data_IF_673682609455
#
_entry.id   IF_673682609455
#
_cell.length_a   1.000
_cell.length_b   1.000
_cell.length_c   1.000
_cell.angle_alpha   90.00
_cell.angle_beta   90.00
_cell.angle_gamma   90.00
#
_symmetry.space_group_name_H-M   'P 1'
#
loop_
_entity.id
_entity.type
_entity.pdbx_description
1 polymer ?
#
# COMPACT_ATOMS: atom_id res chain seq x y z
N UNK A 1 29.38 12.52 -25.66
CA UNK A 1 29.09 12.77 -24.71
C UNK A 1 30.75 12.45 -24.56
N UNK A 2 31.05 13.44 -23.23
CA UNK A 2 32.59 13.77 -22.57
C UNK A 2 32.61 12.50 -21.30
N UNK A 3 33.70 12.52 -21.31
CA UNK A 3 33.58 11.27 -20.39
C UNK A 3 34.98 11.53 -19.28
N UNK A 4 34.74 11.41 -17.84
CA UNK A 4 36.15 11.59 -17.26
C UNK A 4 36.35 9.83 -16.52
N UNK A 5 37.75 10.03 -16.37
CA UNK A 5 37.89 8.63 -15.64
C UNK A 5 37.42 8.66 -14.05
N UNK A 6 37.34 7.52 -13.35
CA UNK A 6 36.63 7.21 -12.01
C UNK A 6 37.80 6.05 -11.76
N UNK A 7 37.82 5.61 -10.52
CA UNK A 7 38.46 4.46 -9.94
C UNK A 7 38.08 3.76 -9.21
N UNK A 8 37.99 2.51 -9.42
CA UNK A 8 37.96 1.45 -7.71
C UNK A 8 38.59 0.40 -7.92
N UNK A 9 38.01 -0.36 -6.82
CA UNK A 9 39.52 -1.48 -7.07
C UNK A 9 39.40 -3.19 -7.76
N UNK A 10 39.19 -2.52 -8.59
CA UNK A 10 38.94 -3.25 -10.18
C UNK A 10 39.76 -2.53 -11.46
N UNK A 11 39.83 -1.01 -11.14
CA UNK A 11 40.34 -0.46 -12.13
C UNK A 11 39.86 1.00 -12.64
N UNK A 12 40.31 1.55 -13.68
CA UNK A 12 39.60 2.91 -14.54
C UNK A 12 38.22 2.18 -14.89
N UNK A 13 37.57 3.12 -14.67
CA UNK A 13 35.79 3.34 -15.52
C UNK A 13 35.90 4.25 -16.03
N UNK A 14 35.50 4.77 -17.06
CA UNK A 14 34.77 5.67 -18.10
C UNK A 14 33.07 6.25 -17.56
N UNK A 15 33.37 7.28 -16.86
CA UNK A 15 31.67 7.68 -16.84
C UNK A 15 31.66 9.24 -17.43
N UNK A 16 30.41 9.29 -17.49
CA UNK A 16 30.03 10.85 -18.06
C UNK A 16 30.06 12.41 -17.10
N UNK A 17 30.79 13.00 -17.93
CA UNK A 17 31.40 14.15 -17.07
C UNK A 17 30.69 14.63 -16.10
N UNK A 18 29.60 15.09 -16.98
CA UNK A 18 28.11 16.01 -15.88
C UNK A 18 27.73 15.43 -14.91
N UNK A 19 27.82 13.75 -14.19
CA UNK A 19 27.11 13.53 -13.34
C UNK A 19 27.77 13.02 -11.95
N UNK A 20 27.19 13.12 -10.73
CA UNK A 20 28.10 12.63 -9.80
C UNK A 20 27.99 11.12 -9.22
N UNK A 21 27.55 10.45 -9.74
CA UNK A 21 27.88 9.15 -9.80
C UNK A 21 29.39 8.61 -10.35
N UNK A 22 29.93 7.39 -9.62
CA UNK A 22 31.03 7.33 -9.52
C UNK A 22 31.31 5.68 -10.55
N UNK A 23 32.57 5.22 -10.41
CA UNK A 23 32.79 4.17 -11.23
C UNK A 23 32.29 2.78 -10.58
N UNK A 24 31.61 2.17 -9.24
CA UNK A 24 30.60 1.30 -9.09
C UNK A 24 29.55 1.64 -9.63
N UNK A 25 28.71 2.49 -9.75
CA UNK A 25 27.81 2.69 -10.36
C UNK A 25 27.61 2.69 -11.74
N UNK A 26 28.51 3.16 -12.31
CA UNK A 26 28.90 2.74 -13.91
C UNK A 26 28.98 1.49 -14.27
N UNK A 27 29.75 0.90 -13.66
CA UNK A 27 29.56 -1.12 -13.50
C UNK A 27 28.78 -1.53 -13.57
N UNK A 28 27.94 -1.22 -12.44
CA UNK A 28 26.40 -1.49 -12.13
C UNK A 28 25.42 -1.18 -13.32
N UNK A 29 25.67 -0.48 -13.98
CA UNK A 29 24.94 0.25 -15.14
C UNK A 29 25.62 -0.34 -16.11
N UNK A 30 26.60 -1.19 -16.51
CA UNK A 30 27.29 -2.08 -17.59
C UNK A 30 26.47 -3.58 -17.41
N UNK A 31 26.46 -3.80 -16.01
CA UNK A 31 26.66 -4.84 -15.72
C UNK A 31 25.03 -5.77 -15.78
N UNK A 32 24.14 -5.06 -15.11
CA UNK A 32 22.66 -5.19 -14.48
C UNK A 32 21.89 -4.42 -16.13
N UNK A 33 21.50 -5.27 -16.95
CA UNK A 33 20.53 -4.35 -17.78
C UNK A 33 19.36 -5.25 -18.32
N UNK A 34 18.68 -5.12 -16.91
CA UNK A 34 17.56 -6.02 -16.78
C UNK A 34 16.23 -4.71 -16.76
N UNK A 35 15.22 -5.01 -17.39
CA UNK A 35 14.49 -4.31 -17.05
C UNK A 35 14.29 -2.46 -17.23
N UNK A 36 13.59 -1.50 -17.22
CA UNK A 36 13.67 -0.22 -17.11
C UNK A 36 14.92 0.30 -16.75
N UNK A 37 15.93 1.57 -17.09
CA UNK A 37 16.61 1.97 -16.41
C UNK A 37 15.97 2.85 -15.45
N UNK A 38 17.06 2.97 -14.42
CA UNK A 38 16.06 4.16 -13.37
C UNK A 38 15.42 3.61 -12.41
N UNK A 39 14.87 2.11 -12.35
CA UNK A 39 13.84 1.57 -11.80
C UNK A 39 13.93 1.18 -10.55
N UNK A 40 15.07 2.25 -9.77
CA UNK A 40 14.98 1.66 -8.52
C UNK A 40 13.96 2.80 -7.40
N UNK A 41 13.20 2.18 -6.58
CA UNK A 41 12.37 3.35 -6.51
C UNK A 41 12.72 4.96 -5.99
N UNK A 42 12.79 5.66 -5.96
CA UNK A 42 13.51 7.23 -5.31
C UNK A 42 13.47 7.17 -4.14
N UNK A 43 12.32 6.83 -3.55
CA UNK A 43 12.03 6.38 -1.79
C UNK A 43 13.50 5.82 -1.19
N UNK A 44 13.28 4.61 -1.91
CA UNK A 44 15.09 4.30 -1.26
C UNK A 44 15.93 4.96 -1.24
N UNK A 45 16.54 6.27 -2.27
CA UNK A 45 17.53 6.94 -2.00
C UNK A 45 17.29 8.01 -0.83
N UNK A 46 15.83 8.31 -0.91
CA UNK A 46 15.51 9.16 0.25
C UNK A 46 15.57 8.85 1.89
N UNK A 47 15.35 7.24 1.30
CA UNK A 47 15.90 6.16 3.10
C UNK A 47 17.64 6.28 3.26
N UNK A 48 18.35 6.09 1.91
CA UNK A 48 19.55 6.30 2.89
C UNK A 48 19.63 7.63 2.73
N UNK A 49 19.61 8.54 1.97
CA UNK A 49 19.79 10.15 2.09
C UNK A 49 19.49 10.47 4.23
N UNK A 50 18.64 9.85 4.51
CA UNK A 50 18.13 10.11 6.03
C UNK A 50 19.23 9.35 6.61
N UNK A 51 19.46 8.11 6.72
CA UNK A 51 20.27 6.77 7.43
C UNK A 51 22.04 7.77 6.66
N UNK A 52 22.32 8.35 5.78
CA UNK A 52 23.80 8.72 6.00
C UNK A 52 24.14 10.29 6.33
N UNK A 53 22.87 10.93 6.89
CA UNK A 53 23.10 12.07 6.89
C UNK A 53 23.14 12.21 8.93
N UNK A 54 22.35 10.64 9.43
CA UNK A 54 22.32 10.42 11.18
C UNK A 54 23.56 9.65 10.83
N UNK A 55 24.64 9.02 9.93
CA UNK A 55 25.50 8.14 10.46
C UNK A 55 26.77 9.20 10.76
N UNK A 56 26.40 10.43 9.52
CA UNK A 56 27.53 11.38 9.47
C UNK A 56 27.52 11.97 11.09
N UNK A 57 26.60 12.45 11.73
CA UNK A 57 25.97 13.15 13.19
C UNK A 57 26.52 12.12 13.84
N UNK A 58 25.95 11.06 14.02
CA UNK A 58 26.82 10.23 14.93
C UNK A 58 28.28 9.66 15.02
N UNK A 59 29.03 9.74 14.05
CA UNK A 59 30.36 9.27 13.42
C UNK A 59 31.07 10.62 14.32
N UNK A 60 30.62 11.88 13.70
CA UNK A 60 31.02 13.01 14.41
C UNK A 60 31.33 13.56 15.96
N UNK A 61 29.57 13.21 16.23
CA UNK A 61 29.81 13.04 17.93
C UNK A 61 30.25 12.10 18.92
N UNK A 62 30.44 10.79 17.92
CA UNK A 62 31.43 9.76 18.58
C UNK A 62 32.75 9.96 17.96
N UNK A 63 33.35 11.30 17.41
CA UNK A 63 34.91 11.58 17.38
C UNK A 63 35.52 11.18 16.44
N UNK A 64 34.83 9.82 15.19
CA UNK A 64 35.30 9.29 14.28
C UNK A 64 35.02 10.01 12.66
N UNK A 65 34.57 10.85 12.55
CA UNK A 65 34.32 11.66 11.67
C UNK A 65 34.51 13.57 11.94
N UNK A 66 35.21 14.03 11.05
CA UNK A 66 35.62 15.31 11.12
C UNK A 66 34.46 16.59 10.65
N UNK A 67 33.72 17.72 11.49
CA UNK A 67 32.95 18.45 11.77
C UNK A 67 32.47 18.92 9.78
N UNK A 68 33.52 19.75 9.36
CA UNK A 68 33.06 19.31 7.97
C UNK A 68 32.51 18.49 6.91
N UNK A 69 33.76 17.88 7.08
CA UNK A 69 32.88 16.46 6.38
C UNK A 69 31.84 15.81 6.59
N UNK A 70 31.33 16.09 7.63
CA UNK A 70 29.93 15.80 8.56
C UNK A 70 28.87 17.03 8.05
N UNK A 71 29.04 17.79 7.72
CA UNK A 71 28.40 18.95 7.43
C UNK A 71 28.30 18.66 5.78
N UNK A 72 29.16 18.41 5.13
CA UNK A 72 29.31 18.20 3.62
C UNK A 72 28.23 17.18 2.98
N UNK A 73 28.58 16.03 4.14
CA UNK A 73 27.79 14.87 3.45
C UNK A 73 26.17 15.45 3.92
N UNK A 74 25.73 15.99 5.05
CA UNK A 74 24.54 16.56 5.59
C UNK A 74 24.07 17.54 4.74
N UNK A 75 24.64 18.27 4.32
CA UNK A 75 23.70 19.54 3.00
C UNK A 75 24.07 18.76 1.66
N UNK A 76 24.45 17.70 0.83
CA UNK A 76 24.34 16.64 -0.03
C UNK A 76 23.03 15.76 0.57
N UNK A 77 22.99 15.32 1.52
CA UNK A 77 21.76 14.07 1.90
C UNK A 77 20.11 15.44 1.99
N UNK A 78 20.51 16.88 2.67
CA UNK A 78 19.34 17.70 2.16
C UNK A 78 18.96 17.66 0.28
N UNK A 79 19.55 18.41 -0.24
CA UNK A 79 19.74 18.20 -1.81
C UNK A 79 18.94 16.92 -2.59
N UNK A 80 19.46 15.74 -1.86
CA UNK A 80 19.22 14.33 -2.31
C UNK A 80 17.41 14.46 -1.57
N UNK A 81 16.67 14.80 -0.82
CA UNK A 81 15.68 14.89 -0.17
C UNK A 81 14.85 15.77 -0.38
N UNK A 82 14.94 17.09 -1.19
CA UNK A 82 14.27 18.09 -1.91
C UNK A 82 14.43 17.21 -3.12
N UNK A 83 14.55 16.48 -3.83
CA UNK A 83 14.91 15.90 -5.13
C UNK A 83 15.70 16.47 -6.14
N UNK A 84 16.78 17.24 -5.68
CA UNK A 84 17.59 18.37 -6.68
C UNK A 84 18.50 17.29 -7.47
N UNK A 85 18.77 16.15 -7.26
CA UNK A 85 19.33 14.79 -7.45
C UNK A 85 18.78 13.72 -7.91
N UNK A 86 17.93 13.88 -8.26
CA UNK A 86 17.04 12.66 -8.68
C UNK A 86 17.46 11.85 -9.68
N UNK A 87 18.20 12.61 -10.82
CA UNK A 87 18.41 12.00 -12.02
C UNK A 87 19.87 11.35 -11.81
N UNK A 88 20.66 11.65 -10.62
CA UNK A 88 21.80 10.96 -10.48
C UNK A 88 21.91 9.02 -9.63
N UNK A 89 20.83 8.82 -9.87
CA UNK A 89 20.28 7.45 -9.21
C UNK A 89 19.42 6.43 -10.08
N UNK A 90 20.64 5.93 -11.34
CA UNK A 90 20.25 5.59 -12.50
C UNK A 90 20.23 3.85 -12.48
N UNK A 91 20.20 3.32 -11.16
CA UNK A 91 20.18 2.00 -11.07
C UNK A 91 19.18 1.21 -11.39
N UNK A 92 18.87 -0.11 -11.60
CA UNK A 92 17.38 -0.46 -11.71
C UNK A 92 17.50 -1.71 -10.44
N UNK A 93 16.05 -2.14 -10.21
CA UNK A 93 15.60 -3.02 -8.97
C UNK A 93 16.48 -4.69 -9.24
N UNK A 94 16.76 -4.67 -10.26
CA UNK A 94 17.70 -6.56 -10.61
C UNK A 94 19.07 -6.06 -10.63
N UNK A 95 19.58 -5.77 -9.15
CA UNK A 95 20.93 -5.54 -8.88
C UNK A 95 21.53 -7.10 -8.13
N UNK A 96 23.10 -6.27 -7.33
CA UNK A 96 23.10 -7.18 -6.54
C UNK A 96 21.72 -7.60 -5.27
N UNK A 97 21.44 -8.59 -4.95
CA UNK A 97 20.19 -8.86 -3.59
C UNK A 97 20.91 -8.25 -2.63
N UNK A 98 21.49 -7.96 -2.22
CA UNK A 98 22.31 -7.31 -0.92
C UNK A 98 22.28 -5.88 -1.23
N UNK A 99 21.72 -5.49 -2.28
CA UNK A 99 22.12 -3.86 -2.86
C UNK A 99 23.10 -2.79 -2.43
N UNK A 100 24.06 -3.00 -2.41
CA UNK A 100 25.05 -2.78 -2.58
C UNK A 100 25.58 -1.55 -3.57
N UNK A 101 25.14 -1.83 -4.81
CA UNK A 101 25.33 -0.89 -6.04
C UNK A 101 24.41 0.41 -5.69
N UNK A 102 23.03 0.10 -4.93
CA UNK A 102 22.75 1.42 -4.26
C UNK A 102 22.92 2.52 -3.53
N UNK A 103 23.44 1.59 -2.29
CA UNK A 103 23.99 1.92 -1.41
C UNK A 103 25.61 2.82 -1.44
N UNK A 104 26.25 2.44 -2.99
CA UNK A 104 27.60 3.13 -3.44
C UNK A 104 27.29 4.11 -4.23
N UNK A 105 25.87 3.58 -4.94
CA UNK A 105 25.64 5.06 -6.03
C UNK A 105 25.24 6.44 -5.08
N UNK A 106 24.55 6.36 -3.71
CA UNK A 106 24.69 7.16 -2.74
C UNK A 106 25.51 7.80 -2.57
N UNK A 107 26.15 6.58 -1.99
CA UNK A 107 27.94 7.36 -1.74
C UNK A 107 28.77 8.03 -2.28
N UNK A 108 28.78 7.65 -3.80
CA UNK A 108 29.11 8.22 -4.84
C UNK A 108 28.61 9.67 -5.24
N UNK A 109 27.46 9.63 -5.24
CA UNK A 109 27.18 10.97 -5.34
C UNK A 109 27.29 11.91 -4.48
N UNK A 110 26.85 11.37 -2.94
CA UNK A 110 26.83 12.86 -1.80
C UNK A 110 29.16 13.18 -2.01
N UNK A 111 29.82 11.74 -2.15
CA UNK A 111 31.06 12.35 -2.22
C UNK A 111 32.14 13.62 -3.16
N UNK A 112 30.92 13.17 -4.41
CA UNK A 112 31.18 13.68 -5.79
C UNK A 112 30.76 15.61 -5.87
N UNK A 113 29.32 15.43 -5.48
CA UNK A 113 28.68 16.18 -4.79
C UNK A 113 29.15 17.49 -4.13
N UNK A 114 29.54 16.93 -2.75
CA UNK A 114 30.33 17.78 -1.83
C UNK A 114 31.73 18.38 -2.07
N UNK A 115 32.24 17.84 -3.21
CA UNK A 115 34.06 17.83 -3.92
C UNK A 115 33.44 19.29 -4.58
N UNK A 116 32.45 19.30 -5.60
CA UNK A 116 31.72 20.17 -6.26
C UNK A 116 31.44 21.78 -5.06
N UNK A 117 30.63 21.34 -3.94
CA UNK A 117 30.54 22.45 -3.12
C UNK A 117 31.52 23.36 -2.34
N UNK A 118 32.14 21.97 -2.04
CA UNK A 118 34.03 22.83 -1.22
C UNK A 118 34.58 23.24 -2.74
N UNK A 119 34.32 23.84 -3.86
CA UNK A 119 34.50 24.53 -4.70
C UNK A 119 35.47 24.55 -6.07
N UNK A 120 35.83 23.07 -5.61
CA UNK A 120 36.68 22.44 -6.71
C UNK A 120 35.89 21.66 -7.66
N UNK A 121 36.62 21.03 -8.63
CA UNK A 121 36.24 20.68 -10.26
C UNK A 121 35.80 18.98 -10.09
N UNK A 122 34.56 18.25 -10.75
CA UNK A 122 34.32 17.31 -10.42
C UNK A 122 35.52 16.57 -11.07
N UNK A 123 35.74 15.66 -10.55
CA UNK A 123 37.12 14.94 -11.60
C UNK A 123 38.11 15.12 -11.31
N UNK A 124 38.69 15.72 -11.21
CA UNK A 124 40.08 16.97 -10.74
C UNK A 124 40.86 16.76 -9.02
N UNK A 125 41.98 16.67 -9.24
CA UNK A 125 41.92 16.50 -7.84
C UNK A 125 42.00 15.31 -6.68
N UNK A 126 41.99 15.92 -5.58
CA UNK A 126 42.22 14.61 -4.25
C UNK A 126 40.45 15.06 -4.08
N UNK A 127 39.35 13.73 -3.61
CA UNK A 127 38.36 14.22 -3.47
C UNK A 127 38.46 14.52 -1.63
N UNK A 128 37.42 15.41 -1.67
CA UNK A 128 36.85 16.18 -0.47
C UNK A 128 35.93 15.20 0.44
N UNK A 129 35.41 14.01 0.14
CA UNK A 129 34.93 13.13 0.55
C UNK A 129 35.46 11.64 0.38
N UNK A 130 35.92 10.66 0.45
CA UNK A 130 35.91 9.37 0.26
C UNK A 130 34.46 9.04 0.21
N UNK A 131 34.19 7.97 -0.61
CA UNK A 131 32.98 7.53 -0.64
C UNK A 131 32.84 6.17 0.58
N UNK A 132 33.87 5.90 0.33
CA UNK A 132 33.59 4.22 1.46
C UNK A 132 34.26 4.94 2.92
N UNK A 133 35.56 5.33 2.90
CA UNK A 133 36.19 6.11 4.78
C UNK A 133 35.04 6.88 4.96
N UNK A 134 34.36 7.83 4.07
CA UNK A 134 33.84 9.25 4.91
C UNK A 134 32.52 9.20 4.83
N UNK A 135 31.49 8.77 3.97
CA UNK A 135 30.52 8.78 3.45
C UNK A 135 29.86 7.04 4.11
N UNK A 136 30.26 6.37 3.99
CA UNK A 136 30.38 4.57 4.50
C UNK A 136 31.00 4.40 6.05
N UNK A 137 31.58 5.67 6.45
CA UNK A 137 32.00 5.25 7.46
C UNK A 137 31.47 4.53 8.57
N UNK A 138 31.58 3.87 9.34
CA UNK A 138 30.81 2.87 10.36
C UNK A 138 29.61 1.75 9.91
N UNK A 139 29.54 1.43 8.49
CA UNK A 139 28.74 1.39 7.46
C UNK A 139 29.06 -0.12 7.24
N UNK A 140 28.14 -0.90 6.93
CA UNK A 140 28.39 -1.71 5.41
C UNK A 140 26.43 -1.93 4.44
N UNK A 141 26.60 -2.28 3.15
CA UNK A 141 25.42 -1.90 2.29
C UNK A 141 24.69 -3.20 3.09
N UNK A 142 25.28 -4.10 3.62
CA UNK A 142 24.15 -5.31 4.55
C UNK A 142 23.20 -4.70 5.41
N UNK A 143 23.66 -3.64 6.32
CA UNK A 143 22.72 -3.04 7.38
C UNK A 143 22.24 -1.82 6.57
N UNK A 144 22.85 -1.04 5.99
CA UNK A 144 22.14 0.55 5.11
C UNK A 144 20.93 0.24 3.81
N UNK A 145 20.80 -1.03 3.29
CA UNK A 145 20.16 -0.97 2.50
C UNK A 145 18.51 -1.43 3.17
N UNK A 146 18.36 -2.67 3.90
CA UNK A 146 17.33 -2.74 5.19
C UNK A 146 16.75 -1.63 6.05
N UNK A 147 18.03 -0.72 6.25
CA UNK A 147 17.39 0.48 6.93
C UNK A 147 16.63 1.39 6.15
N UNK A 148 17.57 1.48 5.33
CA UNK A 148 16.81 2.51 3.83
C UNK A 148 15.46 2.44 3.56
N UNK A 149 15.36 0.45 3.78
CA UNK A 149 14.08 -0.25 2.64
C UNK A 149 12.88 0.10 4.12
N UNK A 150 13.27 0.21 5.33
CA UNK A 150 12.61 0.02 6.59
C UNK A 150 12.28 1.65 6.41
N UNK A 151 13.01 2.35 6.08
CA UNK A 151 12.99 3.85 6.59
C UNK A 151 11.46 4.53 5.72
N UNK A 152 11.93 4.36 3.85
CA UNK A 152 11.04 4.28 2.97
C UNK A 152 9.85 3.68 3.03
N UNK A 153 9.40 2.18 3.45
CA UNK A 153 8.91 1.59 3.53
C UNK A 153 7.66 2.49 4.94
N UNK A 154 8.00 2.48 5.75
CA UNK A 154 7.43 3.34 6.85
C UNK A 154 7.06 4.64 6.31
N UNK A 155 7.09 6.00 5.97
CA UNK A 155 7.15 6.56 5.20
C UNK A 155 6.10 6.67 4.54
N UNK A 156 6.19 5.64 3.38
CA UNK A 156 5.29 5.17 2.54
C UNK A 156 3.69 5.15 2.90
N UNK A 157 3.79 3.90 3.98
CA UNK A 157 2.64 3.60 4.08
C UNK A 157 1.89 4.95 5.25
N UNK A 158 2.84 5.38 6.11
CA UNK A 158 2.13 6.39 6.98
C UNK A 158 1.34 7.95 6.20
N UNK A 159 2.22 7.96 5.39
CA UNK A 159 2.18 9.21 4.33
C UNK A 159 1.32 9.32 3.13
N UNK A 160 1.31 8.30 2.61
CA UNK A 160 0.52 7.65 1.75
C UNK A 160 -0.84 6.69 1.84
N UNK A 161 -0.48 5.83 1.78
CA UNK A 161 -1.31 4.94 2.68
C UNK A 161 -2.59 4.51 2.91
N UNK A 162 -1.76 5.04 4.85
CA UNK A 162 -2.92 4.82 5.51
C UNK A 162 -3.90 6.55 5.52
N UNK A 163 -3.48 7.72 5.21
CA UNK A 163 -4.39 8.65 4.47
C UNK A 163 -5.43 8.39 3.40
N UNK A 164 -4.97 7.68 2.68
CA UNK A 164 -6.05 7.29 1.75
C UNK A 164 -6.70 6.25 1.94
N UNK A 165 -6.29 4.81 2.78
CA UNK A 165 -7.63 4.37 3.18
C UNK A 165 -8.72 4.97 4.43
N UNK A 166 -8.05 5.88 5.41
CA UNK A 166 -8.82 6.82 6.12
C UNK A 166 -9.67 7.86 5.25
N UNK A 167 -9.47 8.08 4.05
CA UNK A 167 -10.08 8.93 3.21
C UNK A 167 -11.54 8.27 2.83
N UNK A 168 -10.80 7.14 1.95
CA UNK A 168 -11.99 6.24 1.76
C UNK A 168 -12.60 5.49 2.91
N UNK A 169 -12.62 5.12 3.94
CA UNK A 169 -13.39 4.74 5.17
C UNK A 169 -14.28 5.87 5.72
N UNK A 170 -13.64 6.91 5.75
CA UNK A 170 -14.66 8.01 6.17
C UNK A 170 -16.25 8.41 5.35
N UNK A 171 -15.32 8.43 3.81
CA UNK A 171 -16.88 8.67 2.77
C UNK A 171 -17.80 7.17 2.87
N UNK A 172 -17.03 5.78 3.52
CA UNK A 172 -18.09 4.72 2.96
C UNK A 172 -18.97 5.16 4.72
N UNK A 173 -18.27 5.02 5.95
CA UNK A 173 -19.39 5.84 6.56
C UNK A 173 -20.12 6.88 6.96
N UNK A 174 -19.98 8.35 5.59
CA UNK A 174 -21.15 9.02 5.71
C UNK A 174 -21.54 8.50 5.02
N UNK A 175 -21.44 7.53 4.11
CA UNK A 175 -22.70 6.85 2.90
C UNK A 175 -23.51 6.05 3.76
N UNK A 176 -23.16 4.70 4.83
CA UNK A 176 -23.64 4.06 6.18
C UNK A 176 -24.65 4.97 6.86
N UNK A 177 -24.14 5.97 6.85
CA UNK A 177 -24.98 6.74 7.79
C UNK A 177 -26.46 6.98 7.03
N UNK A 178 -25.83 8.18 5.99
CA UNK A 178 -27.23 8.65 4.51
C UNK A 178 -28.20 7.67 4.12
N UNK A 179 -27.33 6.76 3.85
CA UNK A 179 -28.61 4.99 3.62
C UNK A 179 -29.37 4.40 5.03
N UNK A 180 -28.56 4.48 6.21
CA UNK A 180 -29.59 3.88 7.37
C UNK A 180 -31.16 3.57 7.19
N UNK A 181 -31.81 4.76 6.46
CA UNK A 181 -33.14 4.39 6.68
C UNK A 181 -33.88 3.52 4.94
N UNK A 182 -32.68 3.39 4.23
CA UNK A 182 -33.11 2.80 2.79
C UNK A 182 -32.81 1.01 2.72
N UNK A 183 -34.22 0.57 3.15
CA UNK A 183 -34.21 -0.43 3.49
C UNK A 183 -34.22 -1.50 1.67
N UNK A 184 -33.70 -2.37 1.29
CA UNK A 184 -33.70 -3.18 0.44
C UNK A 184 -33.48 -4.91 0.56
N UNK A 185 -33.61 -5.16 0.05
CA UNK A 185 -33.09 -6.80 -0.46
C UNK A 185 -32.14 -7.21 -0.04
N UNK A 186 -31.49 -8.29 1.20
CA UNK A 186 -30.35 -8.41 0.98
C UNK A 186 -29.81 -9.82 0.26
N UNK A 187 -28.98 -10.83 -0.30
CA UNK A 187 -28.46 -10.99 -1.19
C UNK A 187 -27.42 -12.31 -0.14
N UNK A 188 -27.75 -13.35 -0.04
CA UNK A 188 -26.47 -14.89 0.05
C UNK A 188 -26.31 -15.58 -1.19
N UNK A 189 -25.80 -16.06 -1.38
CA UNK A 189 -25.02 -16.98 -3.05
C UNK A 189 -25.38 -16.13 -3.85
N UNK A 190 -25.72 -14.65 -4.24
CA UNK A 190 -26.59 -14.07 -4.95
C UNK A 190 -27.95 -14.65 -5.37
N UNK A 191 -28.69 -14.90 -4.40
CA UNK A 191 -29.84 -15.45 -4.34
C UNK A 191 -30.31 -14.75 -3.68
N UNK A 192 -32.09 -13.60 -3.52
CA UNK A 192 -32.38 -13.19 -2.56
C UNK A 192 -32.58 -13.69 -0.91
N UNK A 193 -32.46 -12.80 -0.04
CA UNK A 193 -32.64 -13.38 1.12
C UNK A 193 -33.04 -12.15 2.01
N UNK A 194 -33.06 -12.21 3.66
CA UNK A 194 -34.16 -10.88 4.05
C UNK A 194 -33.63 -9.85 3.68
N UNK A 195 -34.06 -8.88 4.24
CA UNK A 195 -33.93 -7.06 4.18
C UNK A 195 -32.86 -6.92 5.08
N UNK A 196 -32.25 -5.58 4.52
CA UNK A 196 -31.48 -4.94 5.52
C UNK A 196 -31.10 -3.65 5.02
N UNK A 197 -30.86 -2.50 5.83
CA UNK A 197 -30.61 -0.93 5.02
C UNK A 197 -29.66 -1.27 4.48
N UNK A 198 -29.13 -0.35 2.66
CA UNK A 198 -28.26 0.14 2.36
C UNK A 198 -27.19 0.44 3.25
N UNK A 199 -27.53 1.03 4.48
CA UNK A 199 -26.39 1.89 5.22
C UNK A 199 -25.97 0.74 6.39
N UNK A 200 -26.74 -0.24 6.59
CA UNK A 200 -25.54 -1.53 7.22
C UNK A 200 -24.94 -2.45 6.38
N UNK A 201 -25.58 -2.89 5.37
CA UNK A 201 -24.50 -3.22 4.06
C UNK A 201 -23.02 -2.54 4.15
N UNK A 202 -23.04 -0.79 3.57
CA UNK A 202 -21.90 -0.65 3.82
C UNK A 202 -21.67 -0.10 5.24
N UNK A 203 -21.61 -0.22 6.27
CA UNK A 203 -21.06 -0.04 7.88
C UNK A 203 -20.07 -1.78 7.09
N UNK A 204 -20.74 -2.68 7.18
CA UNK A 204 -19.69 -4.14 7.63
C UNK A 204 -18.11 -3.10 5.91
N UNK A 205 -18.52 -2.65 5.12
CA UNK A 205 -17.08 -2.06 4.12
C UNK A 205 -16.32 -1.33 5.11
N UNK A 206 -16.88 -0.13 6.12
CA UNK A 206 -16.44 0.66 7.16
C UNK A 206 -15.72 -0.74 8.06
N UNK A 207 -16.18 -1.48 8.33
CA UNK A 207 -15.50 -2.28 9.88
C UNK A 207 -14.36 -3.38 8.76
N UNK A 208 -14.58 -3.50 7.93
CA UNK A 208 -13.43 -4.26 6.88
C UNK A 208 -12.02 -2.84 7.01
N UNK A 209 -12.16 -2.24 6.61
CA UNK A 209 -10.91 -0.80 6.62
C UNK A 209 -10.23 -0.53 7.70
N UNK A 210 -11.37 -0.48 9.18
CA UNK A 210 -10.78 -0.18 10.13
C UNK A 210 -10.16 -1.37 10.50
N UNK A 211 -10.79 -2.65 10.43
CA UNK A 211 -9.34 -3.63 10.74
C UNK A 211 -8.69 -3.65 9.74
N UNK A 212 -8.32 -3.98 8.76
CA UNK A 212 -7.05 -3.34 7.67
C UNK A 212 -6.71 -2.07 8.17
N UNK A 213 -6.85 -1.47 8.42
CA UNK A 213 -5.89 0.16 9.21
C UNK A 213 -5.16 -0.49 9.95
N UNK A 214 -6.34 -0.88 11.21
CA UNK A 214 -5.59 -1.55 12.79
C UNK A 214 -3.99 -2.89 12.30
N UNK A 215 -4.46 -3.68 11.60
CA UNK A 215 -3.55 -4.84 11.54
C UNK A 215 -2.47 -3.95 10.51
N UNK A 216 -2.69 -2.76 9.56
CA UNK A 216 -1.33 -1.74 9.06
C UNK A 216 -0.46 -1.39 10.22
N UNK A 217 -1.50 -0.54 10.88
CA UNK A 217 -0.88 0.05 11.73
C UNK A 217 0.14 -0.40 13.32
N UNK A 218 -0.08 -1.96 13.26
CA UNK A 218 0.20 -3.09 13.84
C UNK A 218 1.69 -3.70 13.74
N UNK A 219 1.95 -3.61 12.58
CA UNK A 219 3.13 -3.85 11.86
C UNK A 219 4.24 -2.89 11.82
N UNK A 220 3.97 -1.70 11.93
CA UNK A 220 4.90 -0.06 11.83
C UNK A 220 5.81 -0.59 13.53
N UNK A 221 5.42 -0.91 14.23
CA UNK A 221 6.23 -1.32 15.50
C UNK A 221 7.53 -2.07 15.12
N UNK A 222 7.04 -3.39 14.23
CA UNK A 222 8.35 -4.16 14.06
C UNK A 222 9.02 -3.45 12.68
N UNK A 223 8.61 -2.65 11.48
CA UNK A 223 9.23 -2.21 10.77
C UNK A 223 9.55 -0.64 11.06
N UNK A 224 9.95 -0.44 12.51
CA UNK A 224 10.44 0.81 12.77
C UNK A 224 11.69 0.65 13.76
N UNK A 225 12.19 -0.72 13.55
CA UNK A 225 13.08 -1.60 13.99
C UNK A 225 14.19 -1.96 13.06
N UNK A 226 15.54 -0.89 12.92
CA UNK A 226 16.23 -0.72 11.78
C UNK A 226 17.36 -1.78 12.22
N UNK A 227 18.09 -1.72 11.08
CA UNK A 227 19.59 -2.79 10.80
C UNK A 227 20.70 -2.40 11.51
N UNK A 228 20.77 -1.26 11.18
CA UNK A 228 21.84 -0.05 11.19
C UNK A 228 22.61 0.03 12.24
N UNK A 229 24.04 -0.18 11.91
CA UNK A 229 25.06 -0.88 13.39
C UNK A 229 25.07 -1.99 13.31
N UNK A 230 24.66 -3.11 12.69
CA UNK A 230 24.96 -4.84 12.61
C UNK A 230 26.18 -4.85 11.13
N UNK A 231 26.29 -4.03 10.75
CA UNK A 231 27.48 -3.93 9.65
C UNK A 231 27.54 -4.84 9.01
N UNK A 232 28.70 -5.75 8.76
CA UNK A 232 29.08 -7.06 7.54
C UNK A 232 27.68 -8.11 8.02
N UNK A 233 27.93 -8.56 9.40
CA UNK A 233 26.98 -9.70 9.31
C UNK A 233 26.26 -10.01 10.93
N UNK A 234 26.10 -8.37 11.13
CA UNK A 234 25.07 -8.34 13.11
C UNK A 234 25.86 -8.14 13.87
N UNK A 235 27.50 -8.36 13.66
CA UNK A 235 28.62 -8.13 15.23
C UNK A 235 28.68 -6.40 15.37
N UNK A 236 28.23 -5.25 14.01
CA UNK A 236 28.78 -4.17 14.47
C UNK A 236 30.20 -4.20 14.45
N UNK A 237 30.92 -4.68 13.46
CA UNK A 237 32.65 -4.80 13.44
C UNK A 237 32.76 -3.02 12.66
N UNK A 238 34.08 -2.60 13.43
CA UNK A 238 34.58 -0.99 12.94
C UNK A 238 33.33 -0.16 13.51
N UNK A 239 32.67 -0.18 14.36
CA UNK A 239 31.50 0.96 14.77
C UNK A 239 32.35 1.34 16.22
N UNK A 240 31.95 2.63 16.80
CA UNK A 240 32.55 3.21 17.62
C UNK A 240 31.45 2.68 18.57
N UNK A 241 31.58 2.56 19.84
CA UNK A 241 30.91 2.48 20.79
C UNK A 241 29.65 3.02 21.33
N UNK A 242 28.15 2.40 21.21
CA UNK A 242 27.32 3.27 21.22
C UNK A 242 26.55 3.97 20.04
N UNK A 243 27.12 3.47 18.73
CA UNK A 243 26.68 3.92 17.34
C UNK A 243 25.41 3.18 17.03
N UNK A 244 25.07 1.86 16.94
CA UNK A 244 23.84 1.20 16.69
C UNK A 244 22.43 2.03 17.29
N UNK A 245 22.46 2.57 18.96
CA UNK A 245 21.52 3.18 19.14
C UNK A 245 21.77 4.50 18.93
N UNK A 246 22.44 5.51 18.89
CA UNK A 246 22.54 6.88 18.21
C UNK A 246 21.97 7.25 17.21
N UNK A 247 22.53 6.39 16.28
CA UNK A 247 22.07 6.61 14.57
C UNK A 247 20.85 6.43 14.36
N UNK A 248 20.33 5.38 15.31
CA UNK A 248 18.78 5.63 15.11
C UNK A 248 18.10 6.62 15.80
N UNK A 249 18.63 6.98 17.05
CA UNK A 249 17.89 8.33 17.26
C UNK A 249 18.12 9.41 16.53
N UNK A 250 18.79 9.49 15.66
CA UNK A 250 19.42 10.90 14.66
C UNK A 250 18.35 10.60 13.87
N UNK A 251 18.08 9.10 13.01
CA UNK A 251 17.24 8.76 12.23
C UNK A 251 15.56 9.12 12.65
N UNK A 252 15.13 9.31 13.69
CA UNK A 252 13.92 9.53 14.11
C UNK A 252 14.13 11.04 14.42
N UNK A 253 14.54 11.14 15.09
CA UNK A 253 14.93 13.32 14.53
C UNK A 253 14.94 13.66 13.58
N UNK A 254 15.47 13.17 12.71
CA UNK A 254 15.63 13.39 11.16
C UNK A 254 14.33 13.41 10.44
N UNK A 255 13.30 11.99 10.45
CA UNK A 255 12.19 11.52 10.00
C UNK A 255 11.14 12.08 10.47
N UNK A 256 11.25 12.35 11.69
CA UNK A 256 10.18 12.84 12.84
C UNK A 256 9.13 11.24 12.86
N UNK A 257 9.74 10.06 12.90
CA UNK A 257 8.87 8.84 12.83
C UNK A 257 9.67 7.68 14.12
N UNK A 258 9.50 7.11 14.97
CA UNK A 258 9.95 6.60 16.27
C UNK A 258 10.57 5.03 15.65
N UNK A 259 11.41 5.66 14.68
CA UNK A 259 12.70 4.25 14.73
C UNK A 259 13.77 3.80 15.81
N UNK A 260 13.93 2.55 16.05
CA UNK A 260 14.64 2.59 16.91
C UNK A 260 15.55 1.40 16.29
N UNK A 261 17.08 1.07 17.18
CA UNK A 261 17.89 0.09 17.23
C UNK A 261 17.19 -1.59 16.96
N UNK A 262 17.33 -2.28 15.52
CA UNK A 262 17.15 -3.37 15.90
C UNK A 262 17.62 -4.42 17.51
N UNK A 263 16.58 -4.91 18.14
CA UNK A 263 17.14 -5.57 19.11
C UNK A 263 18.12 -7.05 18.84
N UNK A 264 17.54 -7.57 17.43
CA UNK A 264 19.14 -8.18 17.25
C UNK A 264 19.29 -7.89 15.42
N UNK A 265 20.50 -7.56 15.85
CA UNK A 265 20.93 -7.15 14.57
C UNK A 265 21.51 -8.43 13.55
N UNK A 266 21.65 -9.67 14.28
CA UNK A 266 21.38 -10.99 12.84
C UNK A 266 20.37 -11.04 12.44
N UNK A 267 18.86 -10.90 13.07
CA UNK A 267 17.82 -11.24 12.05
C UNK A 267 17.66 -9.92 11.61
N UNK A 268 18.21 -8.60 11.78
CA UNK A 268 17.38 -7.79 10.62
C UNK A 268 18.59 -7.52 9.96
N UNK A 269 19.38 -8.01 9.84
CA UNK A 269 20.15 -8.49 7.79
C UNK A 269 19.95 -9.73 7.32
N UNK A 270 19.19 -10.84 7.72
CA UNK A 270 19.22 -12.06 7.27
C UNK A 270 17.84 -12.32 7.20
N UNK A 271 17.31 -11.82 7.32
CA UNK A 271 15.38 -11.89 7.41
C UNK A 271 14.66 -10.68 7.48
N UNK A 272 14.08 -10.10 6.44
CA UNK A 272 12.88 -9.32 6.56
C UNK A 272 11.43 -9.23 6.60
N UNK A 273 11.24 -9.96 8.09
CA UNK A 273 10.22 -10.50 8.16
C UNK A 273 9.37 -9.15 8.82
N UNK A 274 9.62 -8.10 9.32
CA UNK A 274 9.50 -6.44 9.10
C UNK A 274 8.35 -6.30 7.46
N UNK A 275 8.92 -6.96 6.80
CA UNK A 275 8.75 -6.15 5.22
C UNK A 275 7.46 -7.06 4.70
N UNK A 276 7.72 -9.06 5.49
CA UNK A 276 6.78 -9.74 4.71
C UNK A 276 5.36 -9.31 6.31
N UNK A 277 5.66 -9.30 7.00
CA UNK A 277 4.32 -8.91 8.28
C UNK A 277 3.77 -7.76 7.55
N UNK A 278 4.62 -6.30 6.78
CA UNK A 278 3.71 -5.38 6.73
C UNK A 278 2.77 -5.48 5.39
N UNK A 279 3.42 -6.38 4.72
CA UNK A 279 2.74 -6.39 3.03
C UNK A 279 1.76 -7.56 3.13
N UNK A 280 1.86 -8.72 4.24
CA UNK A 280 0.62 -9.38 4.33
C UNK A 280 -0.97 -8.66 4.97
N UNK A 281 -0.58 -7.41 5.58
CA UNK A 281 -1.38 -6.36 5.96
C UNK A 281 -2.01 -5.60 5.23
N UNK A 282 -0.94 -5.19 4.07
CA UNK A 282 -1.44 -4.56 2.51
C UNK A 282 -2.04 -5.79 1.62
N UNK A 283 -1.88 -6.84 1.78
CA UNK A 283 -2.70 -8.41 1.31
C UNK A 283 -4.11 -8.03 1.36
N UNK A 284 -4.43 -7.95 3.28
CA UNK A 284 -5.64 -8.13 3.85
C UNK A 284 -6.15 -6.96 3.19
N UNK A 285 -5.69 -6.17 3.37
CA UNK A 285 -6.66 -4.61 2.90
C UNK A 285 -7.09 -4.87 1.26
N UNK A 286 -5.89 -5.35 0.53
CA UNK A 286 -6.18 -5.56 -0.94
C UNK A 286 -7.79 -6.64 -1.16
N UNK A 287 -7.87 -7.75 -0.20
CA UNK A 287 -8.45 -8.12 -0.25
C UNK A 287 -9.92 -8.13 0.02
N UNK A 288 -10.31 -7.08 1.06
CA UNK A 288 -11.17 -6.40 1.31
C UNK A 288 -11.91 -5.56 0.54
N UNK A 289 -10.97 -4.70 0.25
CA UNK A 289 -10.86 -3.51 -0.92
C UNK A 289 -11.40 -3.72 -2.31
N UNK A 290 -10.93 -5.48 -2.34
CA UNK A 290 -11.44 -6.20 -3.94
C UNK A 290 -12.98 -6.33 -3.69
N UNK A 291 -13.05 -7.40 -2.99
CA UNK A 291 -14.48 -7.11 -1.86
C UNK A 291 -15.31 -6.36 -2.30
N UNK A 292 -15.03 -5.05 -1.36
CA UNK A 292 -15.98 -3.72 -1.72
C UNK A 292 -16.46 -2.91 -3.12
N UNK A 293 -15.33 -3.27 -4.09
CA UNK A 293 -15.44 -2.55 -5.47
C UNK A 293 -16.02 -3.11 -6.14
N UNK A 294 -16.26 -5.02 -6.09
CA UNK A 294 -16.83 -6.08 -6.52
C UNK A 294 -18.36 -6.16 -6.20
N UNK A 295 -19.08 -5.35 -4.85
CA UNK A 295 -19.96 -5.49 -4.08
C UNK A 295 -20.92 -4.37 -5.08
N UNK A 296 -20.29 -2.71 -4.80
CA UNK A 296 -20.45 -1.76 -5.40
C UNK A 296 -20.62 -1.97 -6.64
N UNK A 297 -19.81 -2.37 -7.35
CA UNK A 297 -19.98 -2.66 -9.15
C UNK A 297 -20.85 -3.37 -9.61
N UNK A 298 -21.28 -4.30 -8.66
CA UNK A 298 -22.28 -5.49 -8.84
C UNK A 298 -24.05 -4.43 -8.81
N UNK A 299 -24.39 -4.24 -7.66
CA UNK A 299 -24.96 -3.37 -7.34
C UNK A 299 -25.60 -2.12 -8.16
N UNK A 300 -24.32 -1.35 -9.07
CA UNK A 300 -24.63 -0.18 -10.09
C UNK A 300 -24.51 -1.00 -11.29
N UNK A 301 -25.37 -2.49 -11.42
CA UNK A 301 -24.94 -3.21 -12.62
C UNK A 301 -26.33 -2.92 -13.55
N UNK A 302 -26.09 -2.88 -15.23
CA UNK A 302 -27.44 -2.39 -15.93
C UNK A 302 -26.89 -1.25 -17.03
N UNK A 303 -27.88 -0.46 -16.49
CA UNK A 303 -29.22 -0.22 -15.43
C UNK A 303 -30.29 -0.89 -15.96
N UNK A 304 -30.32 -0.99 -16.99
CA UNK A 304 -31.87 -2.02 -17.51
C UNK A 304 -31.76 -3.53 -17.18
N UNK A 305 -30.62 -4.24 -17.83
CA UNK A 305 -30.56 -5.56 -17.23
C UNK A 305 -29.61 -6.12 -16.51
N UNK A 306 -29.33 -5.60 -15.18
CA UNK A 306 -28.66 -5.65 -14.21
C UNK A 306 -29.13 -5.40 -12.95
N UNK A 307 -28.86 -5.33 -11.18
CA UNK A 307 -29.64 -4.88 -10.40
C UNK A 307 -29.76 -3.80 -10.48
N UNK A 308 -28.74 -2.97 -10.50
CA UNK A 308 -29.54 -1.63 -10.75
C UNK A 308 -30.01 -0.64 -9.11
N UNK A 309 -29.20 -1.22 -8.45
CA UNK A 309 -29.64 -0.21 -6.88
C UNK A 309 -28.96 0.78 -6.16
N UNK A 310 -27.85 0.87 -6.96
CA UNK A 310 -27.23 2.29 -6.94
C UNK A 310 -26.93 2.57 -7.97
N UNK A 311 -26.62 4.21 -8.08
CA UNK A 311 -26.08 4.92 -9.40
C UNK A 311 -24.62 5.16 -8.92
N UNK A 312 -24.02 5.08 -9.70
CA UNK A 312 -22.47 5.47 -9.71
C UNK A 312 -22.10 6.62 -10.60
N UNK A 313 -20.75 7.43 -10.15
CA UNK A 313 -20.74 8.49 -11.36
C UNK A 313 -20.19 8.29 -12.41
N UNK A 314 -20.99 9.09 -13.27
CA UNK A 314 -20.33 9.06 -14.73
C UNK A 314 -19.44 9.60 -15.30
N UNK A 315 -17.49 8.97 -15.00
CA UNK A 315 -16.33 10.05 -15.54
C UNK A 315 -16.24 10.24 -17.16
N UNK A 316 -16.29 9.28 -17.19
CA UNK A 316 -15.87 9.26 -18.86
C UNK A 316 -17.11 8.34 -19.27
N UNK A 317 -16.99 8.37 -21.25
CA UNK A 317 -17.52 7.42 -21.93
C UNK A 317 -17.09 6.27 -22.14
N UNK A 318 -18.00 5.20 -21.97
CA UNK A 318 -17.96 3.48 -21.78
C UNK A 318 -18.02 2.74 -22.70
N UNK A 319 -17.66 3.31 -23.75
CA UNK A 319 -17.62 2.69 -25.10
C UNK A 319 -17.22 3.21 -26.08
N UNK A 320 -17.00 2.69 -27.14
CA UNK A 320 -16.32 3.55 -28.54
C UNK A 320 -17.60 3.55 -29.36
N UNK A 321 -18.33 2.35 -29.24
CA UNK A 321 -19.51 1.98 -30.40
C UNK A 321 -20.90 2.25 -29.74
N UNK A 322 -20.55 1.96 -28.28
CA UNK A 322 -22.45 2.32 -27.71
C UNK A 322 -22.39 3.16 -26.55
N UNK A 323 -23.13 4.10 -27.92
CA UNK A 323 -23.26 5.68 -27.34
C UNK A 323 -24.12 5.60 -25.86
N UNK A 324 -23.83 6.42 -25.12
CA UNK A 324 -24.46 6.47 -23.90
C UNK A 324 -24.04 5.31 -22.66
N UNK A 325 -22.78 4.14 -22.84
CA UNK A 325 -22.71 3.17 -21.88
C UNK A 325 -21.72 4.14 -20.87
N UNK A 326 -21.66 3.41 -19.71
CA UNK A 326 -20.91 4.33 -18.41
C UNK A 326 -20.51 2.75 -18.21
N UNK A 327 -19.35 3.04 -17.68
CA UNK A 327 -18.94 1.57 -17.20
C UNK A 327 -18.78 1.79 -15.56
N UNK A 328 -18.13 0.71 -14.38
CA UNK A 328 -18.15 1.58 -13.09
C UNK A 328 -16.35 1.50 -13.47
N UNK A 329 -15.73 1.91 -13.90
CA UNK A 329 -14.36 2.17 -14.07
C UNK A 329 -13.24 2.19 -13.03
N UNK A 330 -14.04 3.03 -11.54
CA UNK A 330 -13.28 3.33 -10.30
C UNK A 330 -13.08 1.95 -9.82
N UNK A 331 -13.75 0.92 -9.68
CA UNK A 331 -14.68 -0.11 -9.36
C UNK A 331 -13.12 -1.01 -10.42
N UNK A 332 -13.06 -1.09 -11.35
CA UNK A 332 -12.28 -1.83 -12.25
C UNK A 332 -10.90 -1.27 -11.63
N UNK A 333 -10.57 0.00 -11.82
CA UNK A 333 -9.58 0.00 -11.68
C UNK A 333 -9.12 -0.70 -9.87
N UNK A 334 -9.40 -0.13 -9.36
CA UNK A 334 -9.31 -0.71 -7.32
C UNK A 334 -9.30 -2.40 -7.28
N UNK A 335 -10.28 -2.80 -8.53
CA UNK A 335 -9.57 -4.63 -8.27
C UNK A 335 -8.49 -4.72 -9.14
N UNK A 336 -7.75 -4.36 -10.28
CA UNK A 336 -6.64 -4.39 -10.80
C UNK A 336 -5.90 -4.11 -9.89
N UNK A 337 -5.15 -3.14 -9.16
CA UNK A 337 -4.38 -2.58 -7.60
C UNK A 337 -4.42 -4.08 -6.93
N UNK A 338 -5.71 -4.37 -6.60
CA UNK A 338 -6.02 -5.39 -5.13
C UNK A 338 -5.04 -6.49 -6.25
N UNK A 339 -5.45 -7.17 -7.45
CA UNK A 339 -4.77 -8.36 -7.52
C UNK A 339 -3.01 -8.12 -7.86
N UNK A 340 -2.92 -7.08 -8.42
CA UNK A 340 -1.42 -6.78 -8.49
C UNK A 340 -0.75 -6.53 -7.06
N UNK A 341 -1.13 -6.48 -6.26
CA UNK A 341 -0.83 -6.15 -4.53
C UNK A 341 -0.73 -8.02 -4.09
N UNK A 342 -2.06 -8.19 -4.55
CA UNK A 342 -1.78 -9.96 -4.03
C UNK A 342 -0.15 -10.43 -4.91
N UNK A 343 -0.13 -10.13 -6.02
CA UNK A 343 0.85 -10.93 -6.86
C UNK A 343 2.06 -10.38 -6.38
N UNK A 344 2.17 -9.42 -5.67
CA UNK A 344 3.31 -8.42 -5.08
C UNK A 344 4.37 -9.50 -3.39
N UNK A 345 2.90 -9.82 -3.17
CA UNK A 345 3.18 -10.46 -1.96
C UNK A 345 3.56 -11.83 -2.28
N UNK A 346 3.13 -12.47 -3.11
CA UNK A 346 3.97 -13.65 -3.18
C UNK A 346 4.97 -13.72 -3.76
N UNK A 347 5.70 -12.34 -4.35
CA UNK A 347 7.33 -12.05 -4.49
C UNK A 347 8.11 -11.95 -3.08
N UNK A 348 7.01 -11.03 -2.30
CA UNK A 348 7.78 -10.69 -0.97
C UNK A 348 8.10 -12.03 -0.13
N UNK A 349 7.12 -12.91 -0.31
CA UNK A 349 6.67 -13.91 0.78
C UNK A 349 7.91 -14.78 0.27
N UNK A 350 8.29 -15.13 -0.89
CA UNK A 350 9.39 -15.84 -1.47
C UNK A 350 10.63 -15.23 -1.04
N UNK A 351 10.86 -14.06 -1.89
CA UNK A 351 12.08 -13.41 -1.24
C UNK A 351 12.39 -13.11 0.48
N UNK A 352 11.90 -13.61 1.17
CA UNK A 352 11.77 -13.44 2.65
C UNK A 352 12.18 -14.56 2.97
N UNK A 353 12.01 -15.59 2.15
CA UNK A 353 12.63 -17.13 2.70
C UNK A 353 13.77 -17.17 2.16
N UNK A 354 14.49 -16.63 1.35
CA UNK A 354 15.65 -16.64 0.96
C UNK A 354 17.17 -16.13 1.34
N UNK A 355 16.64 -15.97 2.91
CA UNK A 355 17.77 -15.09 4.01
C UNK A 355 18.55 -16.87 3.94
N UNK A 356 20.02 -16.48 3.71
CA UNK A 356 20.78 -17.52 4.32
C UNK A 356 21.91 -17.35 4.95
N UNK A 357 22.19 -17.52 6.06
CA UNK A 357 22.70 -17.44 7.23
C UNK A 357 22.75 -16.17 7.70
N UNK A 358 23.80 -15.25 7.40
CA UNK A 358 23.69 -13.62 7.89
C UNK A 358 23.32 -12.47 7.05
N UNK A 359 22.35 -13.21 5.83
CA UNK A 359 22.63 -12.15 5.04
C UNK A 359 20.77 -12.40 4.33
N UNK A 360 19.96 -11.75 3.75
CA UNK A 360 19.22 -11.87 2.11
C UNK A 360 19.72 -11.23 1.69
N UNK A 361 19.67 -11.48 0.39
CA UNK A 361 19.91 -10.69 -0.73
C UNK A 361 18.70 -10.78 -2.04
N UNK A 362 17.30 -10.67 -1.54
CA UNK A 362 16.42 -10.46 -2.50
C UNK A 362 15.62 -9.01 -1.86
N UNK A 363 16.83 -7.69 -1.31
CA UNK A 363 16.44 -6.47 -0.60
C UNK A 363 15.59 -5.94 -1.94
N UNK A 364 16.39 -5.58 -2.79
CA UNK A 364 15.92 -5.04 -4.01
C UNK A 364 14.52 -4.45 -4.43
N UNK A 365 14.53 -6.39 -4.78
CA UNK A 365 12.74 -6.73 -5.58
C UNK A 365 11.85 -6.73 -4.06
N UNK A 366 12.04 -6.71 -2.78
CA UNK A 366 11.59 -6.83 -1.47
C UNK A 366 10.60 -5.37 -1.60
N UNK A 367 11.72 -4.40 -1.27
CA UNK A 367 12.00 -3.01 -1.01
C UNK A 367 10.88 -2.32 -2.37
N UNK A 368 11.45 -2.59 -3.80
CA UNK A 368 10.62 -2.08 -4.97
C UNK A 368 8.84 -2.66 -4.58
N UNK A 369 8.37 -3.92 -4.41
CA UNK A 369 7.26 -4.76 -4.63
C UNK A 369 6.10 -3.68 -2.86
N UNK A 370 6.99 -3.91 -2.24
CA UNK A 370 6.42 -3.13 -1.15
C UNK A 370 5.93 -1.78 -1.17
N UNK A 371 6.68 -1.21 -1.40
CA UNK A 371 6.61 0.27 -1.87
C UNK A 371 5.25 0.85 -3.50
N UNK A 372 5.60 0.11 -4.18
CA UNK A 372 4.49 -0.12 -5.31
C UNK A 372 3.50 -0.56 -4.54
N UNK A 373 3.23 -1.46 -3.97
CA UNK A 373 2.19 -1.72 -3.19
C UNK A 373 1.22 -1.06 -2.10
N UNK A 374 2.05 -0.25 -1.45
CA UNK A 374 1.72 0.95 -0.43
C UNK A 374 1.19 2.13 -1.21
N UNK A 375 1.74 2.82 -2.21
CA UNK A 375 1.43 3.81 -3.20
C UNK A 375 0.14 3.70 -3.66
N UNK A 376 0.15 2.02 -4.64
CA UNK A 376 -1.30 2.03 -5.52
C UNK A 376 -2.63 1.89 -4.78
N UNK A 377 -2.34 1.35 -3.21
CA UNK A 377 -3.58 1.44 -2.25
C UNK A 377 -4.01 2.60 -1.72
N UNK A 378 -3.03 3.58 -1.60
CA UNK A 378 -3.31 4.70 -0.88
C UNK A 378 -4.02 5.79 -1.97
N UNK A 379 -3.22 5.57 -3.47
CA UNK A 379 -3.76 6.19 -4.99
C UNK A 379 -5.12 5.31 -4.87
N UNK A 380 -4.84 4.50 -5.54
CA UNK A 380 -6.39 3.64 -5.55
C UNK A 380 -7.57 4.33 -4.35
N UNK A 381 -7.32 4.50 -3.23
CA UNK A 381 -8.27 4.31 -2.42
C UNK A 381 -8.93 6.14 -2.25
N UNK A 382 -8.03 6.72 -2.47
CA UNK A 382 -8.35 8.30 -2.93
C UNK A 382 -8.97 8.47 -4.17
N UNK A 383 -8.47 8.25 -5.55
CA UNK A 383 -9.04 7.93 -6.45
C UNK A 383 -10.65 7.58 -6.53
N UNK A 384 -10.52 6.20 -5.86
CA UNK A 384 -12.45 5.55 -5.50
C UNK A 384 -13.21 6.48 -4.79
N UNK A 385 -12.72 6.91 -3.76
CA UNK A 385 -13.04 7.61 -2.49
C UNK A 385 -13.89 9.12 -3.65
N UNK A 386 -13.00 9.91 -4.47
CA UNK A 386 -13.63 11.25 -4.94
C UNK A 386 -14.53 11.03 -6.20
N UNK A 387 -13.87 9.92 -6.99
CA UNK A 387 -14.24 9.56 -8.05
C UNK A 387 -15.68 8.37 -8.34
N UNK A 388 -15.67 7.91 -7.34
CA UNK A 388 -17.03 6.74 -7.37
C UNK A 388 -17.94 6.72 -5.43
N UNK A 389 -17.17 6.56 -4.77
CA UNK A 389 -17.97 6.23 -3.49
C UNK A 389 -18.94 7.87 -2.89
N UNK A 390 -18.04 9.04 -2.71
CA UNK A 390 -19.35 10.47 -2.72
C UNK A 390 -20.14 10.75 -3.49
N UNK A 391 -19.75 10.31 -4.99
CA UNK A 391 -21.09 10.22 -6.12
C UNK A 391 -22.16 8.84 -6.20
N UNK A 392 -22.05 8.48 -4.83
CA UNK A 392 -22.80 7.03 -5.22
C UNK A 392 -24.23 7.18 -4.21
N UNK A 393 -25.54 7.33 -5.02
CA UNK A 393 -26.80 7.49 -4.41
C UNK A 393 -27.80 6.08 -4.59
N UNK A 394 -28.60 5.98 -4.00
CA UNK A 394 -29.48 5.07 -4.04
C UNK A 394 -30.93 5.51 -5.12
N UNK A 395 -30.60 3.95 -6.33
CA UNK A 395 -31.95 4.01 -7.41
C UNK A 395 -33.23 3.34 -6.14
N UNK A 396 -33.72 4.85 -5.78
CA UNK A 396 -34.65 4.21 -4.38
C UNK A 396 -36.25 3.61 -5.82
N UNK A 397 -36.47 3.78 -6.96
CA UNK A 397 -37.34 3.31 -7.67
C UNK A 397 -36.84 1.49 -7.59
N UNK A 398 -35.60 1.25 -8.19
CA UNK A 398 -35.16 -0.18 -8.29
C UNK A 398 -34.93 -0.36 -7.27
N UNK A 399 -34.70 -0.13 -6.25
CA UNK A 399 -35.05 -1.08 -4.45
C UNK A 399 -36.15 -1.60 -4.22
N UNK A 400 -36.91 -0.46 -4.21
CA UNK A 400 -38.10 -0.55 -4.35
C UNK A 400 -39.03 -1.80 -4.83
N UNK A 401 -38.95 -2.25 -6.20
CA UNK A 401 -39.26 -2.79 -7.39
C UNK A 401 -38.72 -4.16 -6.27
N UNK A 402 -37.67 -4.58 -6.07
CA UNK A 402 -36.60 -5.56 -6.24
C UNK A 402 -37.10 -6.29 -4.27
N UNK A 403 -37.42 -5.29 -3.86
CA UNK A 403 -37.24 -5.65 -2.41
C UNK A 403 -39.22 -6.37 -2.17
N UNK A 404 -40.38 -5.57 -2.97
CA UNK A 404 -41.07 -5.64 -2.94
C UNK A 404 -41.85 -7.23 -3.95
N UNK A 405 -41.03 -7.44 -4.74
CA UNK A 405 -41.09 -8.86 -5.35
C UNK A 405 -40.32 -10.09 -4.91
N UNK A 406 -39.59 -9.74 -3.81
CA UNK A 406 -38.51 -10.80 -2.98
C UNK A 406 -39.89 -12.04 -2.32
N UNK A 407 -39.72 -13.29 -2.45
CA UNK A 407 -40.30 -14.00 -2.01
C UNK A 407 -39.83 -14.25 -0.35
N UNK A 408 -38.74 -13.89 -0.29
CA UNK A 408 -38.21 -14.44 1.02
C UNK A 408 -38.30 -13.08 2.22
N UNK A 409 -39.04 -12.04 1.73
CA UNK A 409 -40.47 -11.44 3.15
C UNK A 409 -41.32 -12.60 3.82
N UNK A 410 -41.59 -13.41 3.30
CA UNK A 410 -42.39 -14.66 3.73
C UNK A 410 -41.76 -15.09 4.97
N UNK A 411 -40.50 -14.71 5.10
CA UNK A 411 -39.62 -14.93 6.99
C UNK A 411 -40.48 -14.44 7.52
N UNK A 412 -41.03 -13.19 7.06
CA UNK A 412 -41.70 -12.43 8.50
C UNK A 412 -42.95 -13.06 9.17
N UNK A 413 -43.96 -14.21 8.39
CA UNK A 413 -44.44 -14.92 8.50
C UNK A 413 -44.10 -15.97 9.52
N UNK A 414 -43.22 -16.67 9.15
CA UNK A 414 -42.44 -17.91 10.16
C UNK A 414 -43.00 -17.75 12.20
N UNK A 415 -42.79 -16.65 12.39
CA UNK A 415 -43.32 -16.35 13.89
C UNK A 415 -44.72 -16.38 14.09
N UNK A 416 -45.84 -16.11 12.91
CA UNK A 416 -47.35 -16.34 13.20
C UNK A 416 -47.77 -17.31 12.58
N UNK A 417 -47.56 -17.71 11.52
CA UNK A 417 -48.33 -19.12 11.10
C UNK A 417 -46.97 -20.40 11.26
N UNK A 418 -46.17 -20.15 11.47
CA UNK A 418 -45.06 -21.07 11.19
C UNK A 418 -44.47 -21.29 9.93
N UNK A 419 -42.94 -21.93 9.97
CA UNK A 419 -42.67 -22.29 9.20
C UNK A 419 -42.62 -22.64 7.68
N UNK A 420 -43.73 -23.66 7.82
CA UNK A 420 -44.34 -24.95 6.98
C UNK A 420 -44.92 -24.12 5.97
N UNK A 421 -46.02 -23.65 6.93
CA UNK A 421 -47.28 -22.55 6.04
C UNK A 421 -46.22 -21.16 5.32
N UNK A 422 -45.41 -20.55 5.98
CA UNK A 422 -45.07 -19.85 4.98
C UNK A 422 -44.55 -20.26 3.98
N UNK A 423 -43.33 -21.25 4.14
CA UNK A 423 -42.83 -22.08 2.84
C UNK A 423 -44.09 -22.32 1.80
N UNK A 424 -45.20 -22.61 2.14
CA UNK A 424 -46.16 -22.50 0.75
C UNK A 424 -46.76 -21.58 0.37
N UNK A 425 -46.50 -20.75 0.90
CA UNK A 425 -47.12 -19.48 0.53
C UNK A 425 -46.21 -19.00 -0.68
N UNK A 426 -44.52 -19.02 -0.44
CA UNK A 426 -43.70 -18.82 -0.86
C UNK A 426 -43.52 -19.94 -2.27
N UNK A 427 -43.91 -21.10 -2.06
CA UNK A 427 -43.67 -21.93 -3.47
C UNK A 427 -45.21 -21.91 -4.12
N UNK A 428 -46.18 -21.36 -3.67
CA UNK A 428 -47.15 -21.11 -4.73
C UNK A 428 -46.89 -19.47 -5.08
N UNK A 429 -46.41 -18.78 -4.44
CA UNK A 429 -46.58 -17.67 -5.57
C UNK A 429 -45.19 -17.67 -6.77
N UNK A 430 -44.22 -18.28 -6.52
CA UNK A 430 -43.28 -18.74 -7.35
C UNK A 430 -43.86 -19.88 -8.18
N UNK A 431 -44.37 -20.69 -8.22
CA UNK A 431 -44.81 -21.45 -9.53
C UNK A 431 -46.37 -20.73 -10.19
N UNK A 432 -47.21 -19.81 -9.30
CA UNK A 432 -48.45 -18.71 -9.96
C UNK A 432 -47.84 -17.58 -10.76
N UNK A 433 -46.25 -17.38 -10.53
CA UNK A 433 -45.66 -16.15 -10.86
C UNK A 433 -46.75 -14.99 -10.29
N UNK A 434 -47.33 -15.36 -8.63
CA UNK A 434 -47.72 -14.47 -8.10
C UNK A 434 -47.43 -13.38 -7.10
N UNK A 435 -47.76 -12.30 -6.08
CA UNK A 435 -47.25 -11.74 -4.86
C UNK A 435 -47.42 -12.79 -4.19
N UNK A 436 -46.97 -12.53 -2.86
CA UNK A 436 -46.80 -13.54 -1.66
C UNK A 436 -48.38 -13.05 -0.83
N UNK A 437 -49.10 -11.92 -1.19
CA UNK A 437 -50.08 -11.55 -0.47
C UNK A 437 -51.39 -12.52 -1.19
N UNK A 438 -50.94 -12.50 -2.39
CA UNK A 438 -52.03 -13.15 -3.05
C UNK A 438 -52.10 -14.74 -3.13
N UNK A 439 -50.92 -15.03 -3.09
CA UNK A 439 -50.98 -16.65 -2.73
C UNK A 439 -51.23 -16.89 -1.42
N UNK A 440 -51.00 -16.17 0.00
CA UNK A 440 -51.43 -16.13 1.16
C UNK A 440 -53.15 -16.08 1.23
N UNK A 441 -53.66 -15.31 0.85
CA UNK A 441 -54.95 -15.51 0.32
C UNK A 441 -55.95 -16.73 -0.58
N UNK A 442 -54.52 -16.74 -1.65
CA UNK A 442 -55.51 -17.82 -1.98
C UNK A 442 -55.48 -19.42 -1.63
N UNK A 443 -54.50 -19.25 -0.38
CA UNK A 443 -54.47 -20.35 0.37
C UNK A 443 -55.24 -20.20 1.92
N UNK A 444 -55.93 -19.29 1.98
CA UNK A 444 -56.64 -19.16 2.88
C UNK A 444 -55.85 -19.31 4.60
N UNK A 445 -55.10 -18.78 3.98
CA UNK A 445 -54.23 -18.70 5.97
C UNK A 445 -53.57 -17.41 6.28
N UNK A 446 -53.99 -16.04 5.39
CA UNK A 446 -53.99 -14.87 6.33
C UNK A 446 -55.25 -14.04 5.84
N UNK A 447 -55.71 -13.30 6.15
CA UNK A 447 -56.50 -11.81 5.39
C UNK A 447 -55.45 -11.00 5.11
N UNK A 448 -56.04 -9.93 4.67
CA UNK A 448 -55.18 -9.06 3.54
C UNK A 448 -54.89 -8.07 4.69
N UNK A 449 -55.39 -7.76 5.86
CA UNK A 449 -54.85 -6.91 6.64
C UNK A 449 -53.86 -7.73 7.70
N UNK A 450 -53.82 -8.79 7.53
CA UNK A 450 -52.80 -9.72 8.59
C UNK A 450 -51.47 -9.33 8.00
N UNK A 451 -51.46 -10.30 6.38
CA UNK A 451 -50.62 -9.77 5.56
C UNK A 451 -49.87 -8.25 5.99
N UNK A 452 -50.78 -7.17 5.66
CA UNK A 452 -50.17 -6.13 5.03
C UNK A 452 -49.40 -5.44 6.99
N UNK A 453 -50.03 -6.01 7.74
CA UNK A 453 -49.53 -6.18 9.35
C UNK A 453 -48.67 -6.48 9.69
N UNK A 454 -48.03 -7.73 9.14
CA UNK A 454 -47.01 -8.78 9.35
C UNK A 454 -45.96 -8.86 8.62
N UNK A 455 -45.68 -8.07 7.42
CA UNK A 455 -44.83 -8.92 6.09
C UNK A 455 -44.50 -6.95 5.95
N UNK A 456 -43.71 -6.24 7.09
CA UNK A 456 -43.33 -5.30 7.03
C UNK A 456 -41.65 -5.13 6.93
N UNK A 457 -41.07 -4.78 5.53
CA UNK A 457 -39.56 -5.16 4.80
C UNK A 457 -38.51 -3.89 6.32
N UNK A 458 -39.68 -2.99 6.81
CA UNK A 458 -38.66 -2.02 7.75
C UNK A 458 -38.96 -2.40 8.97
N UNK A 459 -39.73 -3.69 9.50
CA UNK A 459 -39.46 -4.34 10.94
C UNK A 459 -38.64 -5.73 10.58
N UNK A 460 -38.23 -5.73 10.01
CA UNK A 460 -37.31 -7.16 9.21
C UNK A 460 -35.99 -6.87 9.34
N UNK A 461 -34.98 -5.73 9.42
CA UNK A 461 -33.97 -5.48 9.20
C UNK A 461 -32.91 -5.40 10.89
N UNK A 462 -33.52 -6.10 11.75
CA UNK A 462 -32.68 -6.06 13.24
C UNK A 462 -33.56 -4.86 13.93
N UNK A 463 -33.39 -5.14 15.69
CA UNK A 463 -33.27 -4.38 16.72
C UNK A 463 -32.49 -3.64 17.13
N UNK A 464 -31.10 -3.50 16.86
CA UNK A 464 -30.28 -2.69 17.40
C UNK A 464 -29.37 -1.47 16.46
#
# INVERSE_FOLDING_TARGET
>A
MEFRIEKDTLGEVKVPKDVYWGAQTERSRENFKIGPSASMPIEIVHGFAYLKKAAAYTNHELGVLDITKRDLIAQVCDEILEGKLNDQFPLVIWQTGSGTQSNMNVNEVIANRAHVLAGKILGEGDKTLAPNDDVNKSQSSNDTFPTGMHIAAYKKIVDVTLPGLRHLRDALAKKSEAFSKVVKIGRTHLMDATPLTLGQEFSGYVSQIDHGIAALEFTLKHLSEIALGGTAVGTGINTPKGYSKRVAEYIAEFTGLPFVSAKNKFEALAAHDAIVESHGALKQLAVALNKIANDIRLMASGPRSGIGEIIIPANEPGSSIMPGKVNPTQCEALTMVCAQVMGNDVAISVGGTQGHYELNVFKPMMAANILASARLIGDACVSFTDNCVVGIEPNQQRIDDLLNNSLMLVTALNTKIGYYKAAEIANKAHADGSTLKEAALALDYLTAEEFDAWVRPEDMIGNE
#
